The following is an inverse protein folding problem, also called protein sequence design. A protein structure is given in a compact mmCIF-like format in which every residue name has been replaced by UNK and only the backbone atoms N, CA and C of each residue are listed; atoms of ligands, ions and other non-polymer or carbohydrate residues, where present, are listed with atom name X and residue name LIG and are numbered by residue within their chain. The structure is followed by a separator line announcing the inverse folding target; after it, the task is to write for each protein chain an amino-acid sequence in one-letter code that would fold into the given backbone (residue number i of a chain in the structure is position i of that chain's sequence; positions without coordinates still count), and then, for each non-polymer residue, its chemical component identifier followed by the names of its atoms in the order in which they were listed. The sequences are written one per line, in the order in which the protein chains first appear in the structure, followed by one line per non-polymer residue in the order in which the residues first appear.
data_IF_561658685140
#
_entry.id   IF_561658685140
#
_cell.length_a   1.000
_cell.length_b   1.000
_cell.length_c   1.000
_cell.angle_alpha   90.00
_cell.angle_beta   90.00
_cell.angle_gamma   90.00
#
_symmetry.space_group_name_H-M   'P 1'
#
loop_
_entity.id
_entity.type
_entity.pdbx_description
1 polymer ?
#
# COMPACT_ATOMS: atom_id res chain seq x y z
N UNK A 1 -10.76 2.81 -42.31
CA UNK A 1 -10.96 2.27 -41.33
C UNK A 1 -9.87 1.83 -40.05
N UNK A 2 -8.92 3.12 -39.91
CA UNK A 2 -7.85 2.15 -39.35
C UNK A 2 -8.44 2.15 -37.63
N UNK A 3 -8.09 0.34 -37.41
CA UNK A 3 -8.24 -0.02 -36.04
C UNK A 3 -7.47 0.24 -35.54
N UNK A 4 -7.06 0.92 -34.24
CA UNK A 4 -6.07 1.29 -33.91
C UNK A 4 -5.72 -0.09 -32.51
N UNK A 5 -4.37 -0.87 -32.83
CA UNK A 5 -4.03 -1.53 -31.78
C UNK A 5 -3.55 -0.63 -30.72
N UNK A 6 -4.78 -0.91 -29.25
CA UNK A 6 -4.02 -0.88 -28.56
C UNK A 6 -3.25 -1.23 -27.59
N UNK A 7 -1.95 -1.12 -28.16
CA UNK A 7 -0.93 -1.55 -27.18
C UNK A 7 -1.13 -1.42 -25.68
N UNK A 8 -1.03 -2.62 -25.37
CA UNK A 8 -1.39 -2.78 -23.45
C UNK A 8 0.19 -2.18 -23.22
N UNK A 9 0.56 -0.76 -22.64
CA UNK A 9 1.80 -1.01 -21.90
C UNK A 9 2.36 -1.58 -21.22
N UNK A 10 3.09 -1.91 -20.92
CA UNK A 10 3.28 -2.77 -19.72
C UNK A 10 3.79 -1.73 -18.89
N UNK A 11 3.21 -1.91 -17.32
CA UNK A 11 4.11 -0.83 -16.22
C UNK A 11 5.63 -0.85 -16.51
N UNK A 12 5.87 -0.11 -15.83
CA UNK A 12 7.35 0.37 -15.97
C UNK A 12 7.80 -0.62 -14.96
N UNK A 13 9.29 -1.15 -14.60
CA UNK A 13 9.95 -1.82 -14.19
C UNK A 13 9.67 -1.42 -12.90
N UNK A 14 10.00 0.02 -12.60
CA UNK A 14 10.70 0.79 -11.39
C UNK A 14 8.91 0.37 -10.32
N UNK A 15 8.07 0.70 -11.07
CA UNK A 15 6.45 0.26 -10.31
C UNK A 15 6.04 -1.18 -10.26
N UNK A 16 6.82 -1.50 -10.84
CA UNK A 16 6.52 -3.17 -10.45
C UNK A 16 7.59 -3.64 -9.53
N UNK A 17 9.03 -3.60 -9.39
CA UNK A 17 9.77 -2.98 -8.09
C UNK A 17 9.54 -3.23 -6.99
N UNK A 18 8.95 -1.69 -6.75
CA UNK A 18 8.38 -1.13 -5.52
C UNK A 18 7.56 -1.57 -5.01
N UNK A 19 6.34 -2.40 -6.08
CA UNK A 19 5.27 -2.84 -5.21
C UNK A 19 5.38 -4.05 -4.83
N UNK A 20 6.52 -4.99 -5.13
CA UNK A 20 6.78 -6.58 -5.10
C UNK A 20 7.94 -6.50 -3.62
N UNK A 21 8.60 -5.14 -3.53
CA UNK A 21 9.07 -5.02 -2.24
C UNK A 21 8.31 -4.84 -1.35
N UNK A 22 7.53 -3.53 -1.17
CA UNK A 22 6.51 -3.27 -0.30
C UNK A 22 5.47 -4.38 0.30
N UNK A 23 5.02 -5.34 -0.25
CA UNK A 23 4.20 -6.53 -0.57
C UNK A 23 5.44 -7.35 0.26
N UNK A 24 6.79 -7.52 0.47
CA UNK A 24 8.00 -8.51 0.67
C UNK A 24 7.62 -7.74 2.21
N UNK A 25 7.90 -6.67 2.69
CA UNK A 25 8.21 -5.88 4.03
C UNK A 25 7.09 -5.86 5.05
N UNK A 26 5.79 -5.91 4.19
CA UNK A 26 4.41 -5.81 5.31
C UNK A 26 4.10 -7.30 5.15
N UNK A 27 5.42 -8.30 4.92
CA UNK A 27 4.77 -9.42 5.15
C UNK A 27 3.68 -10.42 4.21
N UNK A 28 3.42 -9.81 3.27
CA UNK A 28 2.18 -10.15 2.84
C UNK A 28 0.88 -10.03 3.03
N UNK A 29 0.79 -9.24 4.25
CA UNK A 29 -0.47 -9.08 5.29
C UNK A 29 -0.86 -7.25 5.07
N UNK A 30 -2.00 -7.25 4.74
CA UNK A 30 -2.80 -5.85 4.76
C UNK A 30 -2.87 -5.10 6.08
N UNK A 31 -1.94 -3.71 5.73
CA UNK A 31 -1.56 -3.23 7.11
C UNK A 31 -2.85 -2.27 7.45
N UNK A 32 -4.46 -2.42 6.89
CA UNK A 32 -5.09 -2.00 7.62
C UNK A 32 -6.12 -3.00 8.16
N UNK A 33 -6.00 -4.22 8.00
CA UNK A 33 -7.00 -5.09 8.53
C UNK A 33 -6.29 -6.98 8.75
N UNK A 34 -4.99 -7.11 9.08
CA UNK A 34 -4.15 -7.62 8.93
C UNK A 34 -4.89 -8.86 8.01
N UNK A 35 -5.46 -8.96 6.88
CA UNK A 35 -6.28 -10.16 6.52
C UNK A 35 -4.69 -10.12 5.22
N UNK A 36 -4.67 -11.84 4.65
CA UNK A 36 -3.52 -12.40 3.93
C UNK A 36 -4.35 -12.15 2.09
N UNK A 37 -5.94 -12.01 2.06
CA UNK A 37 -6.79 -12.60 1.14
C UNK A 37 -5.49 -11.11 0.03
N UNK A 38 -5.34 -11.76 -1.41
CA UNK A 38 -4.91 -11.12 -2.27
C UNK A 38 -4.03 -9.97 -1.66
N UNK A 39 -3.35 -9.61 -1.04
CA UNK A 39 -2.60 -8.47 -0.93
C UNK A 39 -2.13 -8.10 -1.61
N UNK A 40 -1.87 -6.28 -1.91
CA UNK A 40 -1.57 -5.54 -3.55
C UNK A 40 -0.87 -4.54 -2.85
N UNK A 41 0.46 -4.29 -3.00
CA UNK A 41 0.78 -2.63 -2.64
C UNK A 41 0.17 -1.43 -3.58
N UNK A 42 -0.60 -0.65 -2.68
CA UNK A 42 -0.86 0.84 -3.12
C UNK A 42 -0.35 1.58 -2.71
N UNK A 43 -0.87 2.82 -3.45
CA UNK A 43 0.40 3.95 -3.57
C UNK A 43 -0.64 4.75 -2.86
N UNK A 44 -0.27 5.42 -1.60
CA UNK A 44 -0.40 6.14 -0.42
C UNK A 44 -0.68 7.69 -1.52
N UNK A 45 -0.03 8.17 -2.02
CA UNK A 45 0.15 9.58 -2.87
C UNK A 45 -0.29 9.22 -4.09
N UNK A 46 -1.02 9.62 -4.53
CA UNK A 46 -1.63 9.90 -6.10
C UNK A 46 -0.95 9.55 -7.90
N UNK A 47 -0.16 7.79 -7.95
CA UNK A 47 0.58 7.85 -9.20
C UNK A 47 0.15 8.35 -10.08
N UNK A 48 -1.19 7.98 -10.20
CA UNK A 48 -1.66 9.06 -11.53
C UNK A 48 -1.02 10.73 -11.50
N UNK A 49 -1.30 11.38 -10.49
CA UNK A 49 -1.15 12.66 -10.16
C UNK A 49 0.76 13.24 -10.63
N UNK A 50 1.00 12.06 -10.90
CA UNK A 50 2.96 12.11 -10.83
C UNK A 50 3.40 11.63 -9.60
N UNK A 51 2.60 11.27 -8.67
CA UNK A 51 3.60 10.65 -7.22
C UNK A 51 4.40 9.91 -7.76
N UNK A 52 5.87 9.61 -6.41
CA UNK A 52 6.87 8.80 -7.09
C UNK A 52 6.17 7.15 -6.94
N UNK A 53 6.88 6.16 -7.81
CA UNK A 53 7.01 5.31 -7.10
C UNK A 53 7.83 4.45 -6.30
N UNK A 54 8.23 4.55 -5.27
CA UNK A 54 9.14 4.49 -4.01
C UNK A 54 8.18 3.58 -3.11
N UNK A 55 9.22 2.31 -2.26
CA UNK A 55 8.46 1.59 -1.42
C UNK A 55 7.54 2.38 -0.67
N UNK A 56 8.34 3.57 -0.20
CA UNK A 56 8.20 4.14 1.20
C UNK A 56 6.34 4.77 1.25
N UNK A 57 6.21 5.30 -0.55
CA UNK A 57 5.25 5.60 -0.44
C UNK A 57 3.90 4.93 -0.74
N UNK A 58 4.06 3.70 -0.38
CA UNK A 58 3.05 2.56 -1.07
C UNK A 58 2.50 1.56 1.03
N UNK A 59 1.96 0.95 0.50
CA UNK A 59 0.92 0.26 1.88
C UNK A 59 0.60 -0.99 1.04
N UNK A 60 0.53 -2.04 1.34
CA UNK A 60 0.09 -3.45 1.57
C UNK A 60 -0.99 -3.58 2.12
N UNK A 61 -2.42 -3.52 1.07
CA UNK A 61 -4.09 -3.67 1.53
C UNK A 61 -4.00 -5.35 0.77
N UNK A 62 -4.93 -5.94 1.52
CA UNK A 62 -6.08 -6.81 0.86
C UNK A 62 -7.03 -6.32 -0.07
N UNK A 63 -7.35 -7.47 -0.92
CA UNK A 63 -8.47 -6.67 -2.31
C UNK A 63 -9.60 -6.15 -1.71
N UNK A 64 -10.33 -6.20 0.14
CA UNK A 64 -11.15 -5.49 0.29
C UNK A 64 -11.05 -3.94 0.65
N UNK A 65 -10.44 -3.45 1.55
CA UNK A 65 -9.32 -2.93 1.78
C UNK A 65 -8.94 -1.76 0.88
N UNK A 66 -8.12 -2.28 -0.64
CA UNK A 66 -7.41 -1.77 -1.78
C UNK A 66 -8.70 -1.70 -2.24
N UNK A 67 -10.17 -1.97 -2.88
CA UNK A 67 -11.41 -1.68 -3.54
C UNK A 67 -11.72 -0.38 -2.79
N UNK A 68 -12.03 -0.34 -1.46
CA UNK A 68 -12.55 0.60 -0.42
C UNK A 68 -11.54 2.09 -1.12
N UNK A 69 -10.32 1.64 -0.38
CA UNK A 69 -9.07 3.27 -1.01
C UNK A 69 -9.70 2.94 -2.27
N UNK A 70 -9.63 2.56 -3.30
CA UNK A 70 -9.75 3.04 -4.56
C UNK A 70 -11.37 4.25 -4.90
N UNK A 71 -12.30 3.16 -4.56
CA UNK A 71 -13.45 3.91 -4.70
C UNK A 71 -14.04 4.91 -3.76
N UNK A 72 -13.66 5.52 -2.63
CA UNK A 72 -13.48 6.57 -1.98
C UNK A 72 -12.82 7.31 -2.66
N UNK A 73 -13.36 8.65 -2.64
CA UNK A 73 -12.57 10.32 -3.05
C UNK A 73 -11.76 10.36 -1.63
N UNK A 74 -10.57 9.42 -1.55
CA UNK A 74 -10.08 9.48 -0.39
C UNK A 74 -9.33 10.29 0.25
N UNK A 75 -9.94 10.99 1.26
CA UNK A 75 -9.24 11.77 2.40
C UNK A 75 -8.90 10.85 3.28
N UNK A 76 -7.95 10.36 3.13
CA UNK A 76 -7.05 9.43 4.35
C UNK A 76 -7.16 10.41 4.77
N UNK A 77 -7.35 10.24 6.09
CA UNK A 77 -6.73 11.24 7.73
C UNK A 77 -5.99 10.33 8.06
N UNK A 78 -5.47 9.78 8.43
CA UNK A 78 -3.92 9.69 9.12
C UNK A 78 -4.18 10.21 10.88
N UNK A 79 -4.93 9.38 11.41
CA UNK A 79 -4.61 9.69 13.02
C UNK A 79 -3.60 9.14 13.57
N UNK A 80 -1.85 9.49 13.94
CA UNK A 80 -1.35 8.87 14.86
C UNK A 80 -1.61 9.13 16.20
N UNK A 81 -2.23 7.41 16.61
CA UNK A 81 -2.18 7.00 17.67
C UNK A 81 -1.43 6.53 18.57
N UNK A 82 -0.58 7.12 19.77
CA UNK A 82 0.37 6.40 20.33
C UNK A 82 0.01 5.14 21.68
N UNK A 83 0.30 3.96 21.08
CA UNK A 83 0.15 3.18 21.66
C UNK A 83 0.66 3.19 23.39
N UNK A 84 0.29 4.02 24.30
CA UNK A 84 0.84 3.72 25.59
C UNK A 84 1.30 2.18 25.47
N UNK A 85 2.59 1.83 25.74
CA UNK A 85 3.00 0.47 26.48
C UNK A 85 3.74 0.29 27.81
N UNK A 86 2.85 0.54 28.48
CA UNK A 86 3.12 0.63 30.00
C UNK A 86 4.16 -0.65 30.54
N UNK A 87 5.34 -0.69 30.17
CA UNK A 87 6.03 -2.40 30.86
C UNK A 87 5.66 -1.56 32.67
N UNK A 88 5.12 -2.15 33.02
CA UNK A 88 5.27 -2.32 34.82
C UNK A 88 6.70 -3.62 34.92
N UNK A 89 7.56 -3.41 34.39
CA UNK A 89 8.66 -4.23 34.88
C UNK A 89 9.29 -3.84 36.30
N UNK A 90 9.55 -4.43 37.04
CA UNK A 90 10.17 -4.04 38.25
C UNK A 90 11.78 -4.24 37.95
N UNK A 91 12.46 -3.16 38.23
CA UNK A 91 13.97 -2.89 37.61
C UNK A 91 14.52 -3.94 38.34
N UNK A 92 15.14 -5.22 37.60
CA UNK A 92 16.04 -6.16 38.55
C UNK A 92 17.01 -5.75 39.47
N UNK A 93 17.74 -6.24 40.48
CA UNK A 93 18.08 -5.65 41.41
C UNK A 93 19.72 -5.43 41.01
#
# INVERSE_FOLDING_TARGET
MTTGLRMKMSRPYDHRKAQNQRRIIDLEICQLCASTNRVQAHHIFEYAKGGPSTVEGMISLCLDCHQRMVHKDSRIRIKKTENRITTFGRGGK
#
